data_IF_011382084227
#
_entry.id   IF_011382084227
#
_cell.length_a   1.000
_cell.length_b   1.000
_cell.length_c   1.000
_cell.angle_alpha   90.00
_cell.angle_beta   90.00
_cell.angle_gamma   90.00
#
_symmetry.space_group_name_H-M   'P 1'
#
loop_
_entity.id
_entity.type
_entity.pdbx_description
1 polymer ?
#
# COMPACT_ATOMS: atom_id res chain seq x y z
N UNK A 1 -8.08 -25.45 15.60
CA UNK A 1 -8.83 -24.58 15.58
C UNK A 1 -7.49 -23.03 16.05
N UNK A 2 -7.48 -22.28 15.43
CA UNK A 2 -6.72 -20.71 15.65
C UNK A 2 -7.64 -20.39 16.29
N UNK A 3 -8.12 -20.10 17.41
CA UNK A 3 -9.38 -18.76 17.57
C UNK A 3 -8.92 -17.46 17.54
N UNK A 4 -9.03 -17.18 16.39
CA UNK A 4 -9.01 -15.40 15.90
C UNK A 4 -9.67 -14.69 16.82
N UNK A 5 -9.04 -13.62 17.38
CA UNK A 5 -9.61 -12.80 18.41
C UNK A 5 -10.13 -11.87 17.92
N UNK A 6 -10.95 -11.22 18.16
CA UNK A 6 -11.84 -10.05 17.49
C UNK A 6 -11.31 -8.87 17.88
N UNK A 7 -10.77 -8.02 16.90
CA UNK A 7 -9.97 -7.02 17.47
C UNK A 7 -10.97 -5.91 18.21
N UNK A 8 -10.21 -4.51 18.78
CA UNK A 8 -10.94 -3.47 18.74
C UNK A 8 -11.38 -3.02 18.04
N UNK A 9 -12.45 -1.67 17.99
CA UNK A 9 -13.32 -1.34 17.07
C UNK A 9 -12.49 -0.07 16.27
N UNK A 10 -11.89 0.29 17.60
CA UNK A 10 -11.03 1.55 17.58
C UNK A 10 -9.36 1.39 15.99
N UNK A 11 -8.94 -0.26 16.51
CA UNK A 11 -8.14 -0.53 15.70
C UNK A 11 -8.79 -0.64 14.11
N UNK A 12 -10.30 -1.07 13.89
CA UNK A 12 -11.07 -1.27 12.81
C UNK A 12 -10.95 0.13 11.85
N UNK A 13 -11.22 1.04 12.56
CA UNK A 13 -11.68 2.46 12.24
C UNK A 13 -10.10 3.27 12.09
N UNK A 14 -9.12 2.61 12.96
CA UNK A 14 -7.74 3.47 12.02
C UNK A 14 -7.27 2.80 11.07
N UNK A 15 -7.76 1.25 11.03
CA UNK A 15 -7.57 0.46 9.34
C UNK A 15 -7.83 1.09 8.57
N UNK A 16 -9.05 1.51 8.25
CA UNK A 16 -9.94 2.55 7.50
C UNK A 16 -8.90 3.79 7.32
N UNK A 17 -8.80 4.15 7.93
CA UNK A 17 -7.74 5.50 7.90
C UNK A 17 -6.43 5.41 7.13
N UNK A 18 -5.83 4.05 7.47
CA UNK A 18 -4.94 3.60 7.25
C UNK A 18 -4.71 3.80 5.36
N UNK A 19 -6.18 2.73 5.15
CA UNK A 19 -6.75 2.18 3.60
C UNK A 19 -7.00 4.31 3.00
N UNK A 20 -7.31 5.12 3.81
CA UNK A 20 -7.99 6.18 3.59
C UNK A 20 -6.93 7.08 3.24
N UNK A 21 -5.48 7.08 3.72
CA UNK A 21 -4.43 7.60 3.97
C UNK A 21 -3.58 7.40 2.51
N UNK A 22 -3.53 6.11 2.42
CA UNK A 22 -3.20 5.43 1.05
C UNK A 22 -3.95 5.85 -0.12
N UNK A 23 -5.09 5.89 -0.15
CA UNK A 23 -5.94 6.31 -0.94
C UNK A 23 -6.08 7.74 -1.67
N UNK A 24 -5.83 9.05 -0.79
CA UNK A 24 -5.51 9.92 -0.64
C UNK A 24 -4.38 9.94 -1.08
N UNK A 25 -3.45 9.39 -1.45
CA UNK A 25 -1.93 9.41 -2.03
C UNK A 25 -2.28 8.93 -3.53
N UNK A 26 -3.11 7.85 -3.52
CA UNK A 26 -3.59 7.61 -4.69
C UNK A 26 -4.03 9.30 -5.94
N UNK A 27 -4.88 9.27 -5.30
CA UNK A 27 -5.73 10.66 -5.89
C UNK A 27 -4.69 11.64 -6.21
N UNK A 28 -3.98 12.41 -5.76
CA UNK A 28 -2.62 13.03 -5.43
C UNK A 28 -2.05 12.46 -6.95
N UNK A 29 -2.15 11.25 -7.31
CA UNK A 29 -1.12 11.43 -8.36
C UNK A 29 -1.98 10.96 -9.66
N UNK A 30 -2.82 11.20 -9.42
CA UNK A 30 -4.39 11.16 -10.56
C UNK A 30 -4.41 12.44 -10.91
N UNK A 31 -4.44 13.32 -9.94
CA UNK A 31 -5.30 14.78 -10.36
C UNK A 31 -4.35 16.03 -10.43
N UNK A 32 -2.92 15.13 -9.93
CA UNK A 32 -1.70 16.28 -10.26
C UNK A 32 -0.96 15.86 -11.35
N UNK A 33 0.30 16.53 -11.85
CA UNK A 33 1.56 15.90 -12.05
C UNK A 33 2.72 15.21 -11.69
N UNK A 34 2.14 14.57 -10.43
CA UNK A 34 2.75 13.99 -10.03
C UNK A 34 2.79 12.35 -10.42
N UNK A 35 3.52 11.56 -10.37
CA UNK A 35 3.08 9.92 -10.67
C UNK A 35 2.59 9.30 -9.56
N UNK A 36 1.06 8.47 -10.26
CA UNK A 36 0.56 7.70 -9.01
C UNK A 36 1.67 6.95 -7.49
N UNK A 37 2.52 6.26 -8.58
CA UNK A 37 3.62 5.88 -7.83
C UNK A 37 4.71 6.66 -7.24
N UNK A 38 4.85 7.89 -7.89
CA UNK A 38 5.72 8.97 -6.79
C UNK A 38 5.03 9.24 -5.64
N UNK A 39 3.93 9.54 -5.79
CA UNK A 39 2.91 10.02 -4.93
C UNK A 39 2.60 9.29 -4.17
N UNK A 40 2.42 7.98 -4.12
CA UNK A 40 2.06 6.55 -3.17
C UNK A 40 2.87 6.27 -1.94
N UNK A 41 4.33 6.69 -2.72
CA UNK A 41 5.66 6.19 -2.04
C UNK A 41 6.14 7.30 -1.19
N UNK A 42 5.81 8.60 -1.96
CA UNK A 42 6.94 9.43 -1.31
C UNK A 42 6.05 10.77 -0.69
N UNK A 43 4.75 10.68 -0.54
CA UNK A 43 3.71 11.63 0.07
C UNK A 43 3.18 11.22 1.82
N UNK A 44 3.43 12.63 2.32
CA UNK A 44 3.03 12.53 3.69
C UNK A 44 2.07 11.99 4.26
N UNK A 45 0.87 11.37 3.39
CA UNK A 45 -0.06 10.47 3.83
C UNK A 45 0.04 9.04 3.69
N UNK A 46 0.90 8.67 3.05
CA UNK A 46 1.38 7.04 2.87
C UNK A 46 2.40 6.44 3.73
N UNK A 47 3.33 8.07 3.77
CA UNK A 47 4.49 7.60 4.67
C UNK A 47 3.70 7.23 5.87
N UNK A 48 2.72 8.43 6.51
CA UNK A 48 2.44 8.50 7.50
C UNK A 48 1.47 7.11 8.01
N UNK A 49 0.79 6.54 6.69
CA UNK A 49 0.06 5.15 6.79
C UNK A 49 0.79 3.89 6.88
N UNK A 50 2.03 3.63 6.46
CA UNK A 50 3.25 3.06 6.51
C UNK A 50 3.76 3.03 8.42
N UNK A 51 3.75 3.89 8.40
CA UNK A 51 4.19 4.44 9.59
C UNK A 51 3.38 3.75 10.53
N UNK A 52 2.36 3.97 10.96
CA UNK A 52 0.90 4.12 11.65
C UNK A 52 0.85 2.43 11.65
N UNK A 53 1.08 1.88 10.68
CA UNK A 53 0.72 0.30 10.43
C UNK A 53 1.76 -0.49 11.37
N UNK A 54 3.27 -0.18 10.93
CA UNK A 54 4.30 -0.44 11.90
C UNK A 54 4.52 -0.30 13.41
N UNK A 55 3.63 1.06 14.06
CA UNK A 55 3.52 1.56 15.60
C UNK A 55 2.53 0.99 16.20
N UNK A 56 1.33 0.07 15.10
CA UNK A 56 -0.27 -0.53 15.60
C UNK A 56 0.34 -1.98 15.17
N UNK A 57 0.81 -2.41 14.54
CA UNK A 57 1.12 -3.89 14.23
C UNK A 57 0.74 -5.05 15.60
N UNK A 58 1.44 -4.39 16.63
CA UNK A 58 1.82 -5.21 17.76
C UNK A 58 0.22 -5.72 18.31
N UNK A 59 -0.87 -4.29 17.95
CA UNK A 59 -1.70 -4.74 18.76
C UNK A 59 -2.84 -4.87 18.08
N UNK A 60 -2.64 -5.64 16.58
CA UNK A 60 -3.45 -6.55 15.54
C UNK A 60 -3.34 -7.89 15.45
N UNK A 61 -2.25 -8.20 16.58
CA UNK A 61 -1.51 -9.63 16.56
C UNK A 61 -2.86 -10.57 16.51
N UNK A 62 -2.70 -12.00 15.97
CA UNK A 62 -3.98 -12.64 16.59
C UNK A 62 -5.21 -12.25 16.23
N UNK A 63 -5.84 -11.39 15.55
CA UNK A 63 -7.07 -10.92 14.85
C UNK A 63 -7.06 -10.85 13.39
N UNK A 64 -8.31 -10.47 12.77
CA UNK A 64 -8.15 -10.82 11.12
C UNK A 64 -7.46 -9.57 10.70
N UNK A 65 -7.09 -8.26 11.52
CA UNK A 65 -6.41 -7.46 10.98
C UNK A 65 -4.90 -7.29 11.03
N UNK A 66 -4.20 -8.82 11.52
CA UNK A 66 -3.04 -8.60 11.34
C UNK A 66 -3.00 -8.84 9.60
N UNK A 67 -3.93 -9.54 8.65
CA UNK A 67 -3.71 -9.70 7.64
C UNK A 67 -3.72 -8.21 6.74
N UNK A 68 -4.65 -7.49 7.06
CA UNK A 68 -4.72 -6.33 6.54
C UNK A 68 -3.66 -5.11 6.46
N UNK A 69 -3.10 -4.97 8.29
CA UNK A 69 -1.83 -4.46 8.49
C UNK A 69 -0.33 -4.78 7.27
N UNK A 70 -0.28 -6.44 7.21
CA UNK A 70 0.18 -6.90 6.70
C UNK A 70 0.49 -6.65 5.17
N UNK A 71 -0.46 -6.72 4.47
CA UNK A 71 -1.17 -5.93 3.01
C UNK A 71 -0.51 -4.96 3.02
N UNK A 72 -1.00 -3.68 3.63
CA UNK A 72 -0.43 -2.68 3.69
C UNK A 72 0.78 -2.68 3.82
N UNK A 73 1.43 -3.12 4.47
CA UNK A 73 3.11 -2.98 4.45
C UNK A 73 3.74 -3.70 3.37
N UNK A 74 3.01 -4.62 3.15
CA UNK A 74 3.94 -5.21 1.95
C UNK A 74 3.51 -4.60 0.33
N UNK A 75 1.88 -4.13 0.73
CA UNK A 75 2.09 -2.88 -1.03
C UNK A 75 3.16 -2.12 -0.78
N UNK A 76 3.18 -1.07 0.30
CA UNK A 76 4.15 -0.01 0.42
C UNK A 76 5.89 -1.00 -0.21
N UNK A 77 6.67 -1.29 0.60
CA UNK A 77 7.82 -2.23 0.60
C UNK A 77 7.58 -2.85 -1.16
N UNK A 78 6.62 -3.89 -1.40
CA UNK A 78 7.01 -4.40 -3.15
C UNK A 78 7.03 -3.10 -3.54
N UNK A 79 5.66 -2.21 -3.89
CA UNK A 79 6.29 -0.84 -4.57
C UNK A 79 7.59 0.19 -4.64
N UNK A 80 8.01 0.05 -3.53
CA UNK A 80 8.97 1.03 -3.28
C UNK A 80 10.31 -0.19 -4.13
N UNK A 81 10.19 -1.59 -3.96
CA UNK A 81 11.03 -2.67 -4.55
C UNK A 81 11.08 -2.24 -6.40
N UNK A 82 10.03 -2.46 -6.66
CA UNK A 82 9.54 -2.33 -8.14
C UNK A 82 9.97 -0.75 -8.85
N UNK A 83 9.57 0.07 -7.55
CA UNK A 83 10.38 1.67 -8.10
C UNK A 83 12.02 1.50 -8.36
N UNK A 84 12.63 0.68 -7.08
CA UNK A 84 13.84 1.03 -7.01
C UNK A 84 14.48 -0.32 -8.30
N UNK A 85 13.94 -1.48 -8.54
CA UNK A 85 14.38 -1.84 -9.95
C UNK A 85 14.20 -1.26 -11.32
N UNK A 86 13.08 -0.54 -11.19
CA UNK A 86 13.54 -0.07 -12.39
C UNK A 86 14.21 1.75 -12.67
N UNK A 87 14.16 1.85 -11.72
CA UNK A 87 15.45 3.20 -11.75
C UNK A 87 16.89 2.43 -11.89
N UNK A 88 17.23 1.45 -10.90
CA UNK A 88 18.54 0.53 -11.33
C UNK A 88 18.24 0.23 -12.57
N UNK A 89 17.40 -0.59 -13.16
CA UNK A 89 17.37 -0.74 -14.82
C UNK A 89 17.62 0.44 -16.04
N UNK A 90 16.89 1.28 -16.05
CA UNK A 90 17.23 2.99 -16.38
C UNK A 90 18.97 3.12 -16.10
N UNK A 91 19.91 3.06 -15.35
CA UNK A 91 21.05 3.67 -15.07
C UNK A 91 21.91 2.31 -15.80
N UNK A 92 21.30 1.14 -15.71
CA UNK A 92 21.79 0.15 -16.02
C UNK A 92 22.25 0.12 -17.75
N UNK A 93 21.23 0.78 -18.27
CA UNK A 93 21.08 0.39 -19.80
C UNK A 93 21.50 2.06 -20.20
N UNK A 94 21.89 2.98 -19.17
CA UNK A 94 22.64 4.29 -19.90
C UNK A 94 21.33 4.96 -20.15
N UNK A 95 19.63 4.91 -19.59
CA UNK A 95 19.08 5.73 -20.08
C UNK A 95 17.98 5.27 -20.75
N UNK A 96 18.55 4.32 -21.63
CA UNK A 96 17.22 3.68 -22.61
C UNK A 96 16.43 3.21 -22.25
N UNK A 97 16.71 1.87 -20.80
CA UNK A 97 15.58 1.34 -20.52
C UNK A 97 14.04 2.09 -19.98
N UNK A 98 14.32 3.57 -20.50
CA UNK A 98 12.84 4.77 -19.51
C UNK A 98 12.08 4.48 -20.20
N UNK A 99 11.97 3.94 -21.27
CA UNK A 99 10.59 3.62 -22.20
C UNK A 99 10.19 2.49 -21.41
N UNK A 100 10.55 0.74 -21.01
CA UNK A 100 10.42 0.32 -20.47
C UNK A 100 9.94 0.04 -19.46
N UNK A 101 10.81 1.06 -18.28
CA UNK A 101 10.38 1.18 -17.05
C UNK A 101 8.59 2.24 -16.92
N UNK A 102 8.35 3.45 -17.76
CA UNK A 102 7.18 3.99 -17.84
C UNK A 102 6.37 2.82 -17.30
N UNK A 103 6.14 1.51 -18.63
CA UNK A 103 5.67 0.45 -18.53
C UNK A 103 4.86 -0.73 -17.38
N UNK A 104 6.38 -0.48 -16.86
CA UNK A 104 6.79 -1.31 -15.39
C UNK A 104 6.08 -0.28 -14.19
N UNK A 105 6.18 0.96 -14.02
CA UNK A 105 5.70 1.95 -13.55
C UNK A 105 4.26 2.21 -13.64
N UNK A 106 3.73 2.30 -14.88
CA UNK A 106 1.99 2.17 -15.14
C UNK A 106 1.50 1.10 -14.46
N UNK A 107 1.94 0.00 -14.78
CA UNK A 107 1.61 -1.29 -14.12
C UNK A 107 1.64 -1.33 -12.64
N UNK A 108 2.70 -1.23 -11.72
CA UNK A 108 2.63 -0.62 -10.40
C UNK A 108 1.82 0.43 -9.84
N UNK A 109 1.31 1.43 -10.62
CA UNK A 109 0.11 2.75 -10.33
C UNK A 109 -1.29 1.77 -10.47
N UNK A 110 -1.16 0.83 -11.80
CA UNK A 110 -2.72 -0.03 -11.51
C UNK A 110 -2.92 -0.72 -10.05
N UNK A 111 -1.41 -1.67 -10.09
CA UNK A 111 -1.83 -2.90 -9.19
C UNK A 111 -1.35 -1.95 -7.59
N UNK A 112 -1.43 -0.23 -7.19
CA UNK A 112 -1.86 0.08 -5.71
C UNK A 112 -3.22 0.16 -5.87
N UNK A 113 -3.59 0.94 -7.15
CA UNK A 113 -4.90 1.19 -6.97
C UNK A 113 -6.21 -0.05 -6.92
N UNK A 114 -5.80 -1.58 -7.42
CA UNK A 114 -6.44 -2.74 -7.32
C UNK A 114 -5.63 -2.84 -5.59
N UNK A 115 -4.78 -3.19 -5.33
CA UNK A 115 -4.15 -3.36 -3.54
C UNK A 115 -5.29 -2.85 -2.48
N UNK A 116 -5.28 -1.39 -3.28
CA UNK A 116 -5.77 -0.47 -1.99
C UNK A 116 -6.99 -0.72 -2.18
N UNK A 117 -7.85 -0.80 -3.14
CA UNK A 117 -9.65 -0.86 -3.55
C UNK A 117 -9.89 -2.21 -2.76
N UNK A 118 -9.50 -3.52 -2.94
CA UNK A 118 -9.49 -4.79 -2.79
C UNK A 118 -9.50 -4.82 -1.30
N UNK A 119 -8.32 -4.39 -0.40
CA UNK A 119 -8.20 -3.96 0.78
C UNK A 119 -9.02 -3.45 1.65
N UNK A 120 -9.45 -2.16 1.16
CA UNK A 120 -10.60 -1.77 1.95
C UNK A 120 -11.79 -2.23 1.55
N UNK A 121 -12.64 -2.99 0.59
CA UNK A 121 -13.65 -3.51 0.18
C UNK A 121 -13.76 -4.70 1.34
N UNK A 122 -12.88 -5.48 1.40
CA UNK A 122 -12.72 -6.70 2.73
C UNK A 122 -12.67 -5.91 3.83
N UNK A 123 -12.11 -4.98 4.27
CA UNK A 123 -12.31 -4.54 5.78
C UNK A 123 -13.80 -4.21 5.87
N UNK A 124 -14.67 -3.29 4.87
CA UNK A 124 -16.25 -2.88 5.06
C UNK A 124 -17.07 -4.16 5.58
N UNK A 125 -16.32 -5.45 4.92
CA UNK A 125 -16.84 -6.51 5.40
C UNK A 125 -16.72 -7.60 6.52
N UNK A 126 -15.72 -6.96 7.04
CA UNK A 126 -15.34 -7.50 8.19
C UNK A 126 -14.16 -8.34 7.85
N UNK A 127 -13.86 -9.04 6.63
CA UNK A 127 -13.16 -10.15 6.49
C UNK A 127 -11.56 -9.98 6.13
N UNK A 128 -11.05 -11.49 6.81
CA UNK A 128 -9.34 -11.12 6.78
C UNK A 128 -9.05 -11.26 5.28
N UNK A 129 -7.87 -10.42 4.97
CA UNK A 129 -7.23 -10.45 3.93
C UNK A 129 -6.72 -11.52 2.94
N UNK A 130 -6.39 -12.24 3.73
CA UNK A 130 -6.10 -13.66 3.46
C UNK A 130 -6.12 -14.46 5.11
N UNK A 131 -6.31 -15.80 5.23
CA UNK A 131 -6.34 -16.59 6.35
C UNK A 131 -4.62 -17.31 6.36
#
# INVERSE_FOLDING_TARGET
MTVIAQPRESLIRLTHVIYGLHAVSLLIGIVTAVTIVGAFLFSWPSIIAVIVNYAKRSEVRGTWLESHFRWQIRTFWFGALWVGLSVLFVIATLGIGIFIAWITLGAVGLWFIYRIARGWLRLMEHQAMYV
#
